data_IF_118026463977
#
_entry.id   IF_118026463977
#
_cell.length_a   1.000
_cell.length_b   1.000
_cell.length_c   1.000
_cell.angle_alpha   90.00
_cell.angle_beta   90.00
_cell.angle_gamma   90.00
#
_symmetry.space_group_name_H-M   'P 1'
#
loop_
_entity.id
_entity.type
_entity.pdbx_description
1 polymer ?
#
# COMPACT_ATOMS: atom_id res chain seq x y z
N UNK A 1 -8.63 -1.59 -24.87
CA UNK A 1 -7.70 -0.44 -24.57
C UNK A 1 -6.55 -0.34 -24.26
N UNK A 2 -5.71 0.37 -23.78
CA UNK A 2 -3.88 0.48 -24.52
C UNK A 2 -3.36 0.06 -23.36
N UNK A 3 -2.26 -0.37 -23.10
CA UNK A 3 -1.79 -0.66 -21.82
C UNK A 3 -1.13 0.28 -21.40
N UNK A 4 -1.28 1.23 -19.90
CA UNK A 4 -0.54 1.93 -19.15
C UNK A 4 -1.47 2.89 -19.37
N UNK A 5 -2.89 3.13 -20.00
CA UNK A 5 -3.73 4.00 -19.67
C UNK A 5 -4.27 3.93 -18.34
N UNK A 6 -5.04 5.24 -17.76
CA UNK A 6 -5.59 4.81 -16.03
C UNK A 6 -7.19 4.48 -16.61
N UNK A 7 -7.46 3.32 -15.76
CA UNK A 7 -8.70 2.43 -15.14
C UNK A 7 -8.79 3.27 -13.89
N UNK A 8 -10.03 3.39 -13.97
CA UNK A 8 -10.76 4.00 -12.41
C UNK A 8 -11.71 2.47 -12.25
N UNK A 9 -11.16 2.07 -10.93
CA UNK A 9 -11.29 0.82 -10.56
C UNK A 9 -13.22 0.99 -10.25
N UNK A 10 -14.12 -0.34 -10.42
CA UNK A 10 -15.27 -0.13 -10.79
C UNK A 10 -15.70 -0.31 -9.23
N UNK A 11 -16.83 -0.09 -8.44
CA UNK A 11 -17.49 0.15 -7.54
C UNK A 11 -17.61 -1.23 -6.57
N UNK A 12 -17.39 -2.89 -7.40
CA UNK A 12 -17.15 -4.00 -6.93
C UNK A 12 -15.69 -4.23 -6.30
N UNK A 13 -14.79 -3.29 -6.40
CA UNK A 13 -13.32 -3.03 -6.56
C UNK A 13 -12.72 -4.22 -7.23
N UNK A 14 -11.42 -3.97 -7.16
CA UNK A 14 -10.28 -4.45 -8.27
C UNK A 14 -9.24 -4.95 -7.67
N UNK A 15 -8.94 -6.62 -7.99
CA UNK A 15 -7.64 -7.27 -7.36
C UNK A 15 -6.88 -6.76 -8.24
N UNK A 16 -5.75 -5.79 -7.40
CA UNK A 16 -4.56 -5.00 -8.14
C UNK A 16 -3.49 -5.79 -7.72
N UNK A 17 -3.60 -6.67 -6.60
CA UNK A 17 -2.53 -8.09 -6.56
C UNK A 17 -1.53 -8.31 -5.74
N UNK A 18 -1.02 -9.13 -5.15
CA UNK A 18 -0.50 -9.82 -3.88
C UNK A 18 1.24 -9.23 -3.59
N UNK A 19 0.77 -7.94 -2.50
CA UNK A 19 2.35 -7.75 -2.06
C UNK A 19 2.94 -9.27 -1.36
N UNK A 20 3.94 -9.59 -2.05
CA UNK A 20 4.98 -10.29 -1.64
C UNK A 20 5.68 -9.77 -0.34
N UNK A 21 5.42 -9.41 0.59
CA UNK A 21 6.14 -8.78 2.10
C UNK A 21 6.26 -9.99 3.11
N UNK A 22 6.64 -11.28 3.24
CA UNK A 22 6.70 -12.21 3.90
C UNK A 22 8.29 -12.16 4.34
N UNK A 23 9.18 -11.90 4.16
CA UNK A 23 10.41 -11.58 4.75
C UNK A 23 10.85 -10.16 5.22
N UNK A 24 11.57 -10.05 6.48
CA UNK A 24 11.91 -8.95 7.15
C UNK A 24 12.32 -7.70 6.32
N UNK A 25 12.16 -6.53 6.68
CA UNK A 25 12.20 -5.08 5.53
C UNK A 25 11.57 -5.55 4.03
N UNK A 26 11.13 -6.39 3.74
CA UNK A 26 10.63 -6.55 2.28
C UNK A 26 9.71 -5.60 2.07
N UNK A 27 9.32 -4.73 1.09
CA UNK A 27 8.59 -3.36 0.41
C UNK A 27 8.13 -3.74 -0.52
N UNK A 28 6.43 -3.59 -0.14
CA UNK A 28 5.79 -3.29 -1.20
C UNK A 28 5.25 -1.59 -0.99
N UNK A 29 5.85 -1.08 -2.77
CA UNK A 29 5.10 0.21 -3.05
C UNK A 29 4.97 0.44 -4.15
N UNK A 30 3.56 0.06 -4.74
CA UNK A 30 2.88 -0.28 -5.48
C UNK A 30 1.90 0.94 -5.84
N UNK A 31 1.56 2.11 -4.66
CA UNK A 31 0.36 2.52 -4.29
C UNK A 31 0.90 4.13 -4.67
N UNK A 32 0.82 4.42 -4.94
CA UNK A 32 1.38 6.07 -5.98
C UNK A 32 0.41 7.08 -5.55
N UNK A 33 0.58 8.45 -4.76
CA UNK A 33 -0.02 9.79 -4.82
C UNK A 33 -0.34 10.24 -5.87
N UNK A 34 0.60 9.91 -7.06
CA UNK A 34 0.40 10.68 -8.17
C UNK A 34 0.24 9.78 -9.40
N UNK A 35 -0.26 9.86 -10.51
CA UNK A 35 0.61 9.12 -12.20
C UNK A 35 2.22 8.79 -11.96
N UNK A 36 2.74 8.31 -11.80
CA UNK A 36 4.37 8.07 -11.68
C UNK A 36 4.45 8.33 -13.48
N UNK A 37 4.11 7.87 -14.43
CA UNK A 37 4.30 7.51 -15.50
C UNK A 37 4.38 8.66 -16.00
N UNK A 38 3.71 10.12 -15.56
CA UNK A 38 3.83 11.06 -16.31
C UNK A 38 4.42 12.58 -15.27
N UNK A 39 4.30 12.07 -13.84
CA UNK A 39 4.16 13.17 -12.88
C UNK A 39 6.02 13.40 -13.11
N UNK A 40 6.80 15.09 -12.87
CA UNK A 40 8.04 14.63 -12.76
C UNK A 40 8.14 16.18 -11.50
N UNK A 41 9.11 15.96 -11.11
CA UNK A 41 9.27 17.00 -9.66
C UNK A 41 9.03 15.91 -8.01
N UNK A 42 8.74 16.22 -7.17
CA UNK A 42 8.49 15.41 -5.81
C UNK A 42 7.09 14.69 -6.05
N UNK A 43 7.64 13.14 -6.08
CA UNK A 43 6.71 12.18 -6.37
C UNK A 43 6.64 11.21 -4.76
N UNK A 44 5.25 10.80 -4.14
CA UNK A 44 4.82 10.26 -3.20
C UNK A 44 4.21 8.96 -3.67
N UNK A 45 4.43 8.03 -3.03
CA UNK A 45 4.13 6.65 -2.64
C UNK A 45 3.74 6.03 -1.33
N UNK A 46 2.97 5.35 -1.56
CA UNK A 46 2.48 4.23 -0.08
C UNK A 46 3.65 3.19 -0.25
N UNK A 47 4.27 3.04 0.91
CA UNK A 47 5.21 2.09 1.35
C UNK A 47 4.65 0.92 2.37
N UNK A 48 4.59 0.18 2.56
CA UNK A 48 4.19 -0.99 3.24
C UNK A 48 5.39 -2.25 3.46
N UNK A 49 6.32 -2.48 4.65
CA UNK A 49 7.07 -2.80 4.71
C UNK A 49 7.03 -4.13 6.15
N UNK A 50 7.14 -5.23 5.41
CA UNK A 50 7.24 -6.71 6.67
C UNK A 50 7.97 -6.14 7.77
N UNK A 51 7.97 -6.15 8.87
CA UNK A 51 8.67 -5.87 10.41
C UNK A 51 8.63 -6.69 11.18
N UNK A 52 8.04 -8.14 10.55
CA UNK A 52 8.21 -9.39 11.54
C UNK A 52 6.60 -10.22 11.27
N UNK A 53 6.99 -11.54 11.11
CA UNK A 53 5.98 -12.67 10.50
C UNK A 53 4.43 -12.49 11.36
N UNK A 54 3.35 -11.57 10.57
CA UNK A 54 2.42 -11.57 10.67
C UNK A 54 2.08 -9.95 10.68
N UNK A 55 2.97 -8.93 10.91
CA UNK A 55 3.27 -7.47 11.03
C UNK A 55 3.59 -6.73 9.90
N UNK A 56 3.03 -5.83 9.29
CA UNK A 56 3.63 -5.16 8.10
C UNK A 56 3.34 -3.51 9.32
N UNK A 57 3.80 -2.61 8.26
CA UNK A 57 3.56 -1.21 8.75
C UNK A 57 3.28 -0.01 7.55
N UNK A 58 3.04 0.47 7.80
CA UNK A 58 2.32 1.58 6.36
C UNK A 58 3.11 2.73 6.67
N UNK A 59 3.75 3.44 5.34
CA UNK A 59 4.44 4.57 5.43
C UNK A 59 4.59 5.71 4.49
N UNK A 60 4.64 6.90 4.14
CA UNK A 60 4.85 7.54 3.01
C UNK A 60 5.99 7.49 2.72
N UNK A 61 6.44 7.28 1.28
CA UNK A 61 7.95 7.52 0.95
C UNK A 61 7.55 9.00 -0.15
N UNK A 62 9.04 9.44 -0.49
CA UNK A 62 9.08 10.70 -1.20
C UNK A 62 10.49 10.29 -2.38
N UNK A 63 10.26 10.67 -3.78
CA UNK A 63 11.53 10.55 -4.28
C UNK A 63 11.35 12.15 -5.19
N UNK A 64 12.84 12.65 -5.44
CA UNK A 64 12.48 13.94 -6.65
C UNK A 64 12.70 12.71 -8.04
N UNK A 65 11.80 13.57 -9.09
CA UNK A 65 11.95 12.53 -10.43
C UNK A 65 12.11 13.77 -11.36
N UNK A 66 13.30 13.87 -11.50
CA UNK A 66 13.38 14.67 -12.77
C UNK A 66 13.23 14.16 -14.50
N UNK A 67 12.59 12.69 -14.36
CA UNK A 67 11.91 12.75 -15.55
C UNK A 67 10.96 11.59 -15.33
N UNK A 68 10.17 11.58 -16.37
CA UNK A 68 8.79 11.33 -15.76
C UNK A 68 8.76 9.34 -15.73
N UNK A 69 8.18 9.01 -14.90
CA UNK A 69 8.58 7.07 -15.04
C UNK A 69 10.06 6.99 -14.18
N UNK A 70 10.87 7.80 -14.00
CA UNK A 70 11.62 7.53 -13.35
C UNK A 70 12.37 8.41 -11.93
N UNK A 71 11.43 8.05 -11.12
CA UNK A 71 11.58 8.30 -9.81
C UNK A 71 13.49 8.25 -9.34
N UNK A 72 14.13 9.12 -8.66
CA UNK A 72 15.34 8.63 -7.86
C UNK A 72 15.41 7.91 -6.57
N UNK A 73 15.86 7.77 -5.73
CA UNK A 73 16.25 6.76 -4.57
C UNK A 73 14.88 7.36 -3.77
N UNK A 74 14.25 6.44 -2.90
CA UNK A 74 13.42 6.69 -2.46
C UNK A 74 13.62 6.83 -0.88
N UNK A 75 12.85 8.05 -0.50
CA UNK A 75 13.04 8.41 1.44
C UNK A 75 11.74 7.80 2.04
N UNK A 76 11.72 7.63 3.59
CA UNK A 76 10.92 8.06 3.82
C UNK A 76 10.58 8.97 4.68
N UNK A 77 9.23 10.08 4.93
CA UNK A 77 9.30 10.81 4.87
C UNK A 77 8.33 10.40 6.41
N UNK A 78 8.57 10.89 7.54
CA UNK A 78 7.81 10.87 8.84
C UNK A 78 7.09 11.52 8.85
N UNK A 79 7.16 12.42 8.63
CA UNK A 79 6.32 13.91 8.78
C UNK A 79 4.96 13.71 7.79
N UNK A 80 4.63 12.78 6.75
CA UNK A 80 3.91 12.77 6.16
C UNK A 80 2.80 11.53 6.55
N UNK A 81 3.32 11.31 7.52
CA UNK A 81 2.73 9.90 8.46
C UNK A 81 1.25 10.55 8.89
N UNK A 82 0.82 11.47 9.31
CA UNK A 82 -0.42 12.34 9.16
C UNK A 82 -1.43 12.36 8.19
N UNK A 83 -0.41 11.87 6.91
CA UNK A 83 -1.55 11.51 5.64
C UNK A 83 -2.36 10.05 6.00
N UNK A 84 -1.47 9.30 6.13
CA UNK A 84 -2.27 7.73 6.35
C UNK A 84 -3.14 7.31 7.42
N UNK A 85 -4.16 6.87 6.77
CA UNK A 85 -5.32 6.41 7.73
C UNK A 85 -5.43 5.23 7.67
N UNK A 86 -5.56 4.33 8.42
CA UNK A 86 -5.72 2.89 8.50
C UNK A 86 -7.05 2.79 9.61
N UNK A 87 -8.45 1.99 8.58
CA UNK A 87 -9.40 1.20 9.13
C UNK A 87 -9.22 -0.01 9.48
N UNK A 88 -9.35 -0.86 10.86
CA UNK A 88 -9.18 -1.71 11.13
C UNK A 88 -10.33 -2.29 12.08
N UNK A 89 -11.23 -3.26 11.46
CA UNK A 89 -12.54 -3.27 12.16
C UNK A 89 -12.45 -4.93 12.16
N UNK A 90 -11.10 -5.59 12.90
CA UNK A 90 -10.50 -6.18 13.42
C UNK A 90 -9.96 -7.28 12.31
N UNK A 91 -9.98 -8.61 13.70
CA UNK A 91 -9.51 -10.24 12.53
C UNK A 91 -10.42 -11.08 11.53
N UNK A 92 -9.93 -10.81 10.98
CA UNK A 92 -10.91 -12.10 9.57
C UNK A 92 -10.60 -13.71 10.33
N UNK A 93 -11.81 -14.30 10.11
CA UNK A 93 -11.83 -15.65 10.24
C UNK A 93 -10.99 -16.59 8.90
N UNK A 94 -10.33 -17.46 9.10
CA UNK A 94 -9.77 -18.29 8.25
C UNK A 94 -9.58 -19.58 8.25
N UNK A 95 -10.29 -20.04 7.39
CA UNK A 95 -10.50 -21.51 6.73
C UNK A 95 -11.58 -22.36 8.13
N UNK A 96 -12.05 -21.72 9.17
CA UNK A 96 -12.49 -22.25 10.06
C UNK A 96 -13.38 -21.00 10.38
N UNK A 97 -14.72 -20.88 10.13
CA UNK A 97 -16.01 -19.94 10.79
C UNK A 97 -15.50 -19.50 12.75
N UNK A 98 -15.56 -18.36 12.80
CA UNK A 98 -15.44 -18.54 13.99
C UNK A 98 -13.75 -18.71 14.74
N UNK A 99 -12.99 -18.75 14.37
CA UNK A 99 -11.44 -19.35 14.82
C UNK A 99 -10.54 -18.06 13.55
N UNK A 100 -10.33 -17.00 15.08
CA UNK A 100 -9.39 -16.41 14.42
C UNK A 100 -7.49 -17.13 14.35
N UNK A 101 -6.92 -16.45 13.11
CA UNK A 101 -5.93 -17.01 12.63
C UNK A 101 -5.10 -16.73 13.89
N UNK A 102 -4.19 -18.19 14.16
CA UNK A 102 -2.76 -17.38 15.15
C UNK A 102 -2.12 -17.10 14.09
N UNK A 103 -1.70 -16.26 14.44
CA UNK A 103 0.19 -15.67 14.67
C UNK A 103 0.75 -15.64 15.51
N UNK A 104 2.00 -15.24 15.55
CA UNK A 104 3.07 -15.28 16.58
C UNK A 104 3.48 -13.93 17.43
N UNK A 105 2.76 -12.79 16.36
CA UNK A 105 2.49 -11.54 16.36
C UNK A 105 0.92 -10.57 16.19
N UNK A 106 0.34 -11.22 17.14
CA UNK A 106 -1.01 -10.88 17.52
C UNK A 106 -0.74 -9.22 18.32
N UNK A 107 -0.16 -8.15 17.63
CA UNK A 107 -0.19 -6.96 17.92
C UNK A 107 -1.14 -6.39 17.70
N UNK A 108 -1.66 -5.55 18.74
CA UNK A 108 -2.84 -4.51 18.78
C UNK A 108 -2.75 -3.47 17.28
N UNK A 109 -3.83 -3.24 16.85
CA UNK A 109 -3.95 -2.31 15.81
C UNK A 109 -3.40 -0.89 16.45
N UNK A 110 -2.98 0.06 15.35
CA UNK A 110 -2.55 1.12 16.28
C UNK A 110 -1.71 1.93 15.16
N UNK A 111 -0.34 2.57 16.02
CA UNK A 111 0.54 3.29 15.09
C UNK A 111 1.84 2.70 16.09
N UNK A 112 3.28 2.68 16.15
CA UNK A 112 4.56 1.74 16.42
C UNK A 112 5.51 3.03 15.34
N UNK A 113 6.57 2.47 16.27
CA UNK A 113 8.15 2.82 16.02
C UNK A 113 9.02 1.61 15.59
N UNK A 114 9.16 1.36 14.21
CA UNK A 114 9.85 0.38 13.57
C UNK A 114 11.09 0.33 12.84
N UNK A 115 12.27 -0.31 12.74
CA UNK A 115 13.56 -0.19 12.47
C UNK A 115 13.09 -0.38 10.61
N UNK A 116 13.15 -0.14 9.56
CA UNK A 116 13.04 -0.71 7.86
C UNK A 116 14.22 -0.39 7.77
N UNK A 117 14.84 -0.84 6.31
CA UNK A 117 16.22 -0.89 5.81
C UNK A 117 16.81 0.39 6.75
N UNK A 118 17.02 0.19 8.11
CA UNK A 118 18.06 1.10 8.65
C UNK A 118 17.55 2.03 9.02
N UNK A 119 16.14 2.62 9.07
CA UNK A 119 15.55 3.57 9.17
C UNK A 119 14.32 3.36 10.01
N UNK A 120 14.29 4.60 11.18
CA UNK A 120 13.53 4.75 12.21
C UNK A 120 12.12 4.89 11.41
N UNK A 121 11.19 4.18 11.14
CA UNK A 121 9.59 4.24 10.69
C UNK A 121 8.50 4.63 11.95
N UNK A 122 8.12 5.76 11.43
CA UNK A 122 6.41 5.75 12.47
C UNK A 122 5.48 5.40 11.53
N UNK A 123 4.59 4.31 11.66
CA UNK A 123 3.54 4.08 11.02
C UNK A 123 2.38 3.20 11.36
N UNK A 124 1.24 3.22 10.66
CA UNK A 124 0.17 2.26 11.56
C UNK A 124 0.41 0.68 11.06
N UNK A 125 0.66 -0.11 12.06
CA UNK A 125 0.55 -1.30 11.93
C UNK A 125 -0.36 -1.97 10.76
N UNK A 126 0.35 -2.79 10.10
CA UNK A 126 -1.03 -3.45 9.45
C UNK A 126 -0.54 -4.93 9.89
N UNK A 127 -1.45 -5.60 10.78
CA UNK A 127 -1.57 -6.78 11.17
C UNK A 127 -1.86 -7.66 10.28
N UNK A 128 -1.30 -9.27 9.97
CA UNK A 128 -1.79 -10.00 8.82
C UNK A 128 -3.16 -10.43 9.32
N UNK A 129 -3.72 -10.96 8.38
CA UNK A 129 -5.90 -11.66 8.51
C UNK A 129 -6.21 -10.54 9.40
N UNK A 130 -5.98 -9.38 9.24
CA UNK A 130 -6.95 -8.18 9.66
C UNK A 130 -7.67 -7.95 8.41
N UNK A 131 -8.99 -7.30 8.31
CA UNK A 131 -9.20 -6.66 7.00
C UNK A 131 -8.89 -5.04 7.70
N UNK A 132 -7.93 -4.29 6.54
CA UNK A 132 -7.43 -3.04 6.74
C UNK A 132 -7.63 -2.57 5.49
N UNK A 133 -8.56 -1.16 5.74
CA UNK A 133 -8.73 -0.47 4.82
C UNK A 133 -8.05 1.03 5.15
N UNK A 134 -6.94 0.89 4.28
CA UNK A 134 -5.82 2.10 4.01
C UNK A 134 -6.26 3.20 2.73
N UNK A 135 -6.30 4.50 3.30
CA UNK A 135 -6.66 6.03 2.82
C UNK A 135 -5.55 6.64 3.26
N UNK A 136 -4.80 7.98 2.30
CA UNK A 136 -4.66 8.67 2.40
C UNK A 136 -5.20 10.01 1.58
N UNK A 137 -5.41 10.92 3.27
CA UNK A 137 -6.20 11.65 3.42
C UNK A 137 -5.29 13.31 3.91
N UNK A 138 -5.63 14.54 3.06
CA UNK A 138 -5.43 15.56 3.70
C UNK A 138 -5.66 16.29 5.51
N UNK A 139 -4.82 17.00 5.74
CA UNK A 139 -5.29 17.49 7.47
C UNK A 139 -6.74 17.76 7.53
N UNK A 140 -7.08 18.50 6.79
CA UNK A 140 -8.68 18.81 6.06
C UNK A 140 -9.64 17.57 6.18
N UNK A 141 -9.28 16.42 5.83
CA UNK A 141 -9.71 15.28 5.71
C UNK A 141 -10.30 14.94 4.15
N UNK A 142 -9.70 16.06 3.31
CA UNK A 142 -9.64 16.06 1.80
C UNK A 142 -9.26 14.55 1.45
N UNK A 143 -9.90 13.00 1.07
CA UNK A 143 -8.77 12.37 0.22
C UNK A 143 -8.21 12.45 -0.74
N UNK A 144 -7.00 11.90 -1.25
CA UNK A 144 -6.09 12.26 -2.07
C UNK A 144 -6.43 10.97 -3.04
N UNK A 145 -6.62 10.86 -4.09
CA UNK A 145 -6.59 9.76 -5.13
C UNK A 145 -5.06 8.93 -5.22
N UNK A 146 -5.73 7.61 -5.22
CA UNK A 146 -4.30 6.93 -5.13
C UNK A 146 -4.23 6.52 -6.66
N UNK A 147 -3.09 5.87 -7.13
CA UNK A 147 -2.52 5.33 -8.52
C UNK A 147 -1.78 3.72 -8.20
N UNK A 148 -2.47 2.54 -8.61
CA UNK A 148 -1.56 1.77 -8.63
C UNK A 148 -0.75 1.76 -9.92
N UNK A 149 0.38 1.42 -9.83
CA UNK A 149 1.41 0.60 -11.00
C UNK A 149 1.90 -0.51 -11.19
N UNK A 150 2.03 -1.07 -12.20
CA UNK A 150 2.55 -2.81 -12.16
C UNK A 150 3.84 -2.50 -12.07
N UNK A 151 4.38 -3.34 -11.32
CA UNK A 151 5.83 -3.69 -10.90
C UNK A 151 5.68 -4.93 -11.42
N UNK A 152 7.30 -5.10 -12.08
CA UNK A 152 7.80 -6.39 -12.33
C UNK A 152 7.86 -7.60 -11.59
N UNK A 153 7.19 -8.91 -11.58
CA UNK A 153 7.44 -10.12 -10.71
C UNK A 153 8.95 -9.92 -9.72
N UNK A 154 8.64 -9.75 -8.60
CA UNK A 154 10.21 -10.20 -7.54
C UNK A 154 11.00 -11.41 -7.75
N UNK A 155 11.91 -11.40 -7.92
CA UNK A 155 13.21 -12.81 -8.39
C UNK A 155 13.17 -12.66 -7.00
N UNK A 156 13.25 -11.99 -6.26
CA UNK A 156 14.57 -12.31 -4.72
C UNK A 156 13.86 -12.00 -3.87
N UNK A 157 14.59 -12.11 -2.91
CA UNK A 157 14.00 -11.39 -0.87
C UNK A 157 15.11 -10.27 -0.55
N UNK A 158 15.08 -9.34 -1.91
CA UNK A 158 15.64 -8.16 -0.92
C UNK A 158 14.10 -7.09 -0.45
N UNK A 159 14.95 -5.68 0.03
CA UNK A 159 14.27 -5.11 0.71
C UNK A 159 13.17 -4.29 -0.43
N UNK A 160 14.24 -4.08 -1.59
CA UNK A 160 13.81 -2.93 -2.09
C UNK A 160 12.29 -3.27 -3.25
N UNK A 161 11.38 -2.67 -3.47
CA UNK A 161 10.41 -2.98 -4.26
C UNK A 161 10.85 -3.34 -5.83
N UNK A 162 10.60 -4.32 -6.91
CA UNK A 162 10.89 -4.14 -8.10
C UNK A 162 10.81 -3.12 -8.99
N UNK A 163 11.30 -3.03 -10.11
CA UNK A 163 10.89 -2.27 -10.50
C UNK A 163 9.47 -1.62 -11.37
N UNK A 164 9.08 -0.77 -11.63
CA UNK A 164 7.71 -0.04 -11.99
C UNK A 164 7.96 -0.50 -13.63
N UNK A 165 7.08 -1.59 -14.00
CA UNK A 165 6.75 -1.45 -15.43
C UNK A 165 6.70 -0.68 -16.45
N UNK A 166 7.40 -0.29 -17.59
CA UNK A 166 7.13 0.89 -17.95
C UNK A 166 5.38 1.05 -18.97
N UNK A 167 5.25 1.99 -19.43
CA UNK A 167 4.03 2.46 -19.47
C UNK A 167 2.94 1.68 -20.31
N UNK A 168 3.87 1.13 -21.43
CA UNK A 168 3.54 0.15 -22.78
C UNK A 168 3.49 -0.84 -22.14
N UNK A 169 3.95 -1.73 -20.78
CA UNK A 169 4.00 -2.84 -20.54
C UNK A 169 2.49 -3.14 -19.49
N UNK A 170 2.61 -2.09 -18.89
CA UNK A 170 2.36 -1.45 -17.53
C UNK A 170 0.81 -1.73 -17.34
N UNK A 171 0.02 -1.66 -16.00
CA UNK A 171 -1.57 -1.28 -15.85
C UNK A 171 -1.74 -0.89 -14.85
N UNK A 172 -2.41 0.77 -15.19
CA UNK A 172 -2.33 1.27 -14.18
C UNK A 172 -4.22 1.71 -13.83
N UNK A 173 -4.58 1.54 -12.00
CA UNK A 173 -5.27 1.91 -11.62
C UNK A 173 -5.40 3.04 -11.11
N UNK A 174 -6.76 3.60 -10.78
CA UNK A 174 -7.17 4.78 -10.02
C UNK A 174 -8.24 4.37 -9.35
N UNK A 175 -8.18 4.61 -8.06
CA UNK A 175 -9.34 4.61 -6.86
C UNK A 175 -8.32 5.46 -5.39
N UNK A 176 -9.30 5.32 -4.42
CA UNK A 176 -9.80 5.58 -3.48
C UNK A 176 -8.70 5.95 -2.02
N UNK A 177 -9.11 4.18 -1.80
CA UNK A 177 -8.72 3.42 -1.15
C UNK A 177 -8.32 2.01 -1.35
N UNK A 178 -7.29 1.05 -0.49
CA UNK A 178 -6.67 -0.15 -0.92
C UNK A 178 -7.28 -0.75 0.76
N UNK A 179 -7.97 -1.96 0.23
CA UNK A 179 -8.42 -2.93 1.23
C UNK A 179 -7.03 -4.16 1.49
N UNK A 180 -5.87 -4.48 2.62
CA UNK A 180 -5.21 -5.26 2.43
C UNK A 180 -6.74 -6.53 3.33
N UNK A 181 -6.43 -7.69 2.69
CA UNK A 181 -7.38 -8.54 3.75
C UNK A 181 -6.71 -9.86 3.24
N UNK A 182 -6.48 -11.06 3.92
CA UNK A 182 -6.33 -12.56 4.00
C UNK A 182 -4.85 -12.90 3.46
N UNK A 183 -4.14 -13.71 4.42
CA UNK A 183 -3.03 -14.23 3.93
C UNK A 183 -1.70 -13.43 4.02
N UNK A 184 -0.57 -13.48 4.32
CA UNK A 184 1.13 -13.41 4.23
C UNK A 184 1.02 -12.30 3.16
N UNK A 185 0.28 -12.69 2.24
CA UNK A 185 0.53 -11.56 1.28
C UNK A 185 -0.46 -10.57 1.14
N UNK A 186 -0.25 -8.68 1.03
CA UNK A 186 -1.17 -7.89 1.17
C UNK A 186 -1.72 -8.30 -0.10
N UNK A 187 -2.89 -8.97 0.04
CA UNK A 187 -4.14 -9.26 -1.33
C UNK A 187 -4.63 -7.88 -0.89
N UNK A 188 -4.82 -7.05 -2.49
CA UNK A 188 -5.05 -5.82 -2.38
C UNK A 188 -6.20 -5.45 -3.21
N UNK A 189 -7.39 -5.05 -2.67
CA UNK A 189 -8.18 -4.79 -3.77
C UNK A 189 -8.20 -3.35 -3.82
N UNK A 190 -7.95 -2.32 -4.69
CA UNK A 190 -8.73 -1.09 -4.86
C UNK A 190 -10.27 -0.78 -4.68
N UNK A 191 -10.85 0.30 -4.60
CA UNK A 191 -12.63 0.61 -4.45
C UNK A 191 -12.18 1.99 -4.52
N UNK A 192 -13.32 2.48 -4.89
CA UNK A 192 -13.68 3.80 -5.23
C UNK A 192 -14.49 3.84 -3.91
N UNK A 193 -14.79 5.11 -3.37
CA UNK A 193 -15.19 5.64 -2.06
C UNK A 193 -17.20 4.98 -2.27
N UNK A 194 -17.48 4.34 -0.93
CA UNK A 194 -18.16 4.44 -1.03
C UNK A 194 -19.29 5.58 -0.83
N UNK A 195 -20.60 6.32 -1.26
CA UNK A 195 -21.20 7.42 -0.59
C UNK A 195 -21.88 7.25 0.12
N UNK A 196 -21.26 8.29 1.10
CA UNK A 196 -22.02 8.34 2.51
C UNK A 196 -23.67 7.83 2.65
N UNK A 197 -23.86 7.10 3.34
CA UNK A 197 -24.91 6.58 3.27
C UNK A 197 -25.72 7.61 3.94
N UNK A 198 -27.13 7.98 3.58
CA UNK A 198 -27.67 9.21 3.45
C UNK A 198 -28.85 7.89 4.74
N UNK A 199 -29.34 8.89 6.10
CA UNK A 199 -29.89 8.83 6.71
C UNK A 199 -31.40 9.11 6.36
#
# INVERSE_FOLDING_TARGET
MPPGDPQVVPRGGRFIGSSAGAFLDQLAADIYLQNIWTSQGRVRRVGVACVGWGLSVGMIQEADSHQAGRPGPWQTNNHLRHLLRVDDPGQQAVGVPDQPAVLPNATPPGEGFFVVNNNIVRGPKLPWHHRLTLRVQLRNGTPIQLHYHKHAPRKDHKPDPPKILPKALGKHYIFDEVIFSTQIQNCRRAKPEDPPQGN
#
